data_IF_304496027789
#
_entry.id   IF_304496027789
#
_cell.length_a   1.000
_cell.length_b   1.000
_cell.length_c   1.000
_cell.angle_alpha   90.00
_cell.angle_beta   90.00
_cell.angle_gamma   90.00
#
_symmetry.space_group_name_H-M   'P 1'
#
loop_
_entity.id
_entity.type
_entity.pdbx_description
1 polymer ?
#
# COMPACT_ATOMS: atom_id res chain seq x y z
N UNK A 1 -0.39 -20.99 1.58
CA UNK A 1 -1.84 -20.12 2.09
C UNK A 1 -0.81 -20.09 3.54
N UNK A 2 -1.00 -18.91 3.94
CA UNK A 2 -0.62 -18.12 5.32
C UNK A 2 -1.59 -17.77 6.27
N UNK A 3 -2.06 -18.54 7.40
CA UNK A 3 -3.12 -18.06 8.25
C UNK A 3 -2.02 -17.01 9.53
N UNK A 4 -2.32 -15.98 9.66
CA UNK A 4 -2.03 -14.98 10.70
C UNK A 4 -3.27 -14.91 11.82
N UNK A 5 -3.25 -15.00 12.71
CA UNK A 5 -4.39 -14.84 13.65
C UNK A 5 -3.15 -13.93 14.87
N UNK A 6 -3.42 -12.54 14.80
CA UNK A 6 -3.31 -11.73 16.13
C UNK A 6 -4.14 -10.89 17.22
N UNK A 7 -4.08 -11.25 18.42
CA UNK A 7 -4.89 -11.43 19.18
C UNK A 7 -3.80 -10.18 20.31
N UNK A 8 -3.98 -8.90 19.68
CA UNK A 8 -3.28 -8.21 20.98
C UNK A 8 -4.36 -7.95 22.11
N UNK A 9 -3.72 -8.23 23.63
CA UNK A 9 -4.25 -8.10 24.51
C UNK A 9 -3.65 -6.78 25.35
N UNK A 10 -4.20 -5.34 24.84
CA UNK A 10 -3.28 -4.67 25.73
C UNK A 10 -3.83 -4.50 26.80
N UNK A 11 -3.29 -4.43 28.76
CA UNK A 11 -3.76 -4.68 29.25
C UNK A 11 -4.26 -3.20 29.95
N UNK A 12 -4.89 -2.47 28.88
CA UNK A 12 -5.30 -0.55 29.42
C UNK A 12 -6.37 -1.02 30.96
N UNK A 13 -5.92 -0.57 32.31
CA UNK A 13 -6.72 -0.69 33.23
C UNK A 13 -8.24 -0.01 32.68
N UNK A 14 -8.95 -1.15 32.97
CA UNK A 14 -10.68 -0.43 33.05
C UNK A 14 -11.19 -0.19 31.39
N UNK A 15 -10.57 -1.07 30.71
CA UNK A 15 -11.27 -0.93 29.28
C UNK A 15 -10.30 -1.66 28.15
N UNK A 16 -10.89 -3.56 27.93
CA UNK A 16 -10.70 -4.51 26.66
C UNK A 16 -10.59 -4.26 25.73
N UNK A 17 -9.95 -3.16 25.10
CA UNK A 17 -10.19 -3.29 23.63
C UNK A 17 -9.16 -4.59 22.81
N UNK A 18 -10.33 -5.43 22.54
CA UNK A 18 -10.19 -6.38 21.45
C UNK A 18 -9.78 -6.17 19.83
N UNK A 19 -8.95 -6.52 19.21
CA UNK A 19 -9.12 -6.75 17.67
C UNK A 19 -8.84 -8.43 17.45
N UNK A 20 -9.82 -8.64 16.32
CA UNK A 20 -9.45 -10.06 15.83
C UNK A 20 -9.47 -9.91 14.50
N UNK A 21 -8.39 -10.49 13.70
CA UNK A 21 -7.62 -10.30 12.24
C UNK A 21 -7.74 -11.53 11.66
N UNK A 22 -8.16 -11.61 10.70
CA UNK A 22 -8.68 -12.99 9.81
C UNK A 22 -7.79 -12.84 8.58
N UNK A 23 -5.96 -13.56 8.30
CA UNK A 23 -6.10 -13.11 6.77
C UNK A 23 -5.73 -14.09 6.13
N UNK A 24 -5.86 -14.60 4.46
CA UNK A 24 -5.45 -15.32 4.07
C UNK A 24 -5.15 -15.12 3.15
N UNK A 25 -3.62 -15.30 2.29
CA UNK A 25 -2.81 -15.17 1.23
C UNK A 25 -2.88 -16.21 0.27
N UNK A 26 -2.96 -16.27 -1.24
CA UNK A 26 -2.81 -17.41 -2.04
C UNK A 26 -1.88 -16.23 -3.27
N UNK A 27 -0.82 -16.90 -3.72
CA UNK A 27 0.16 -16.68 -4.54
C UNK A 27 0.30 -17.93 -5.29
N UNK A 28 0.21 -17.82 -6.77
CA UNK A 28 0.89 -18.37 -7.81
C UNK A 28 2.20 -17.61 -8.47
N UNK A 29 3.08 -18.76 -8.93
CA UNK A 29 4.11 -17.99 -9.52
C UNK A 29 4.69 -18.67 -10.73
N UNK A 30 4.77 -18.59 -11.90
CA UNK A 30 5.44 -19.58 -13.16
C UNK A 30 6.55 -18.46 -13.65
N UNK A 31 7.39 -19.19 -13.78
CA UNK A 31 8.54 -18.67 -14.94
C UNK A 31 8.97 -19.31 -15.87
N UNK A 32 9.46 -19.28 -16.86
CA UNK A 32 9.70 -19.49 -18.12
C UNK A 32 10.81 -19.63 -18.47
N UNK A 33 11.45 -20.39 -19.21
CA UNK A 33 12.79 -20.35 -19.91
C UNK A 33 13.19 -19.33 -20.69
N UNK A 34 12.28 -18.90 -21.47
CA UNK A 34 12.41 -17.53 -22.33
C UNK A 34 13.07 -15.92 -21.09
N UNK A 35 12.78 -16.48 -19.67
CA UNK A 35 12.80 -15.20 -18.71
C UNK A 35 11.97 -14.27 -18.01
N UNK A 36 10.76 -14.94 -19.10
CA UNK A 36 9.81 -14.14 -18.47
C UNK A 36 9.13 -14.82 -17.35
N UNK A 37 8.29 -13.69 -16.74
CA UNK A 37 7.84 -14.69 -14.91
C UNK A 37 6.49 -13.65 -14.79
N UNK A 38 5.54 -14.73 -14.43
CA UNK A 38 4.33 -14.38 -13.61
C UNK A 38 4.07 -14.41 -12.39
N UNK A 39 3.77 -13.43 -11.48
CA UNK A 39 3.39 -13.84 -10.21
C UNK A 39 2.02 -13.09 -10.07
N UNK A 40 0.97 -14.19 -9.56
CA UNK A 40 -0.30 -13.41 -9.60
C UNK A 40 -1.08 -14.13 -8.34
N UNK A 41 -1.99 -13.22 -7.54
CA UNK A 41 -2.76 -13.57 -6.28
C UNK A 41 -3.19 -13.24 -5.88
N UNK A 42 -4.14 -13.69 -4.39
CA UNK A 42 -5.08 -13.20 -3.91
C UNK A 42 -5.37 -12.90 -2.54
N UNK A 43 -5.47 -11.82 -2.04
CA UNK A 43 -5.37 -11.30 0.01
C UNK A 43 -6.93 -11.43 -0.03
N UNK A 44 -6.92 -11.74 1.35
CA UNK A 44 -8.51 -11.51 2.24
C UNK A 44 -8.45 -11.01 3.50
N UNK A 45 -8.32 -9.52 4.29
CA UNK A 45 -8.35 -10.04 5.53
C UNK A 45 -9.76 -9.19 6.11
N UNK A 46 -10.11 -10.08 7.53
CA UNK A 46 -11.43 -9.30 8.00
C UNK A 46 -10.65 -9.11 9.45
N UNK A 47 -11.43 -7.95 9.55
CA UNK A 47 -10.73 -7.28 10.90
C UNK A 47 -12.06 -7.31 11.80
N UNK A 48 -12.01 -7.47 12.91
CA UNK A 48 -13.24 -7.13 14.03
C UNK A 48 -12.76 -6.28 14.98
N UNK A 49 -12.89 -5.02 15.53
CA UNK A 49 -12.87 -4.81 16.47
C UNK A 49 -13.74 -4.17 17.44
N UNK A 50 -13.40 -4.02 18.69
CA UNK A 50 -14.13 -3.66 19.89
C UNK A 50 -13.06 -3.15 20.71
N UNK A 51 -14.04 -1.84 20.67
CA UNK A 51 -12.74 -0.86 21.85
C UNK A 51 -13.82 0.12 22.10
N UNK A 52 -13.66 0.89 23.41
CA UNK A 52 -14.65 1.73 24.09
C UNK A 52 -13.77 3.23 23.06
N UNK A 53 -12.63 3.09 22.82
CA UNK A 53 -12.75 4.86 22.12
C UNK A 53 -13.16 4.87 20.64
N UNK A 54 -12.87 3.90 20.46
CA UNK A 54 -13.81 3.69 18.70
C UNK A 54 -14.95 2.73 18.04
N UNK A 55 -15.75 2.50 19.50
CA UNK A 55 -16.77 1.65 19.30
C UNK A 55 -16.78 0.27 18.34
N UNK A 56 -17.23 -0.55 18.11
CA UNK A 56 -17.50 -1.87 17.24
C UNK A 56 -17.19 -1.85 16.00
N UNK A 57 -16.53 -2.03 14.99
CA UNK A 57 -16.37 -1.99 14.07
C UNK A 57 -15.78 -3.21 13.11
N UNK A 58 -16.25 -3.26 12.23
CA UNK A 58 -15.72 -4.81 11.58
C UNK A 58 -15.23 -4.29 10.20
N UNK A 59 -14.17 -4.44 9.63
CA UNK A 59 -13.90 -4.24 7.92
C UNK A 59 -13.62 -5.44 7.27
N UNK A 60 -13.71 -5.14 5.96
CA UNK A 60 -13.35 -6.65 5.02
C UNK A 60 -12.11 -5.70 3.97
N UNK A 61 -10.94 -6.68 3.68
CA UNK A 61 -10.08 -5.69 2.32
C UNK A 61 -9.87 -7.18 1.78
N UNK A 62 -10.22 -7.03 0.16
CA UNK A 62 -9.88 -8.11 -0.83
C UNK A 62 -9.10 -7.57 -1.88
N UNK A 63 -8.11 -7.89 -2.14
CA UNK A 63 -7.26 -7.80 -3.42
C UNK A 63 -7.11 -9.15 -4.77
N UNK A 64 -6.77 -8.56 -5.39
CA UNK A 64 -6.26 -9.12 -6.76
C UNK A 64 -4.93 -8.58 -6.99
N UNK A 65 -4.30 -9.31 -7.15
CA UNK A 65 -2.78 -9.14 -8.10
C UNK A 65 -2.00 -9.43 -9.03
N UNK A 66 -1.38 -9.00 -9.81
CA UNK A 66 -0.99 -9.67 -11.15
C UNK A 66 0.11 -9.24 -11.63
N UNK A 67 1.69 -9.36 -11.93
CA UNK A 67 3.08 -9.12 -12.09
C UNK A 67 3.65 -10.00 -13.04
N UNK A 68 3.83 -9.11 -13.81
CA UNK A 68 4.72 -9.76 -15.08
C UNK A 68 6.41 -9.62 -15.35
N UNK A 69 7.08 -10.11 -15.33
CA UNK A 69 8.65 -9.74 -15.07
C UNK A 69 9.21 -10.44 -15.98
N UNK A 70 9.75 -9.61 -17.35
CA UNK A 70 10.55 -10.09 -18.47
C UNK A 70 11.94 -9.65 -18.71
N UNK A 71 12.56 -9.99 -18.59
CA UNK A 71 14.48 -9.98 -19.28
C UNK A 71 14.74 -9.81 -20.87
N UNK A 72 14.95 -9.01 -21.53
CA UNK A 72 14.79 -8.93 -23.07
C UNK A 72 16.55 -8.73 -23.10
N UNK A 73 16.83 -9.30 -24.53
CA UNK A 73 18.19 -9.12 -24.44
C UNK A 73 19.45 -9.14 -23.77
N UNK A 74 19.40 -10.08 -22.68
CA UNK A 74 20.44 -10.03 -21.18
C UNK A 74 20.37 -8.91 -20.40
N UNK A 75 20.14 -7.70 -21.57
CA UNK A 75 20.15 -6.06 -20.80
C UNK A 75 19.14 -5.28 -20.07
N UNK A 76 17.89 -5.87 -20.49
CA UNK A 76 16.45 -5.00 -20.10
C UNK A 76 15.63 -5.75 -19.62
N UNK A 77 15.99 -5.71 -18.25
CA UNK A 77 14.65 -5.88 -17.06
C UNK A 77 13.89 -5.13 -17.09
N UNK A 78 12.35 -5.15 -17.51
CA UNK A 78 10.75 -4.98 -17.32
C UNK A 78 10.49 -5.62 -16.42
N UNK A 79 9.62 -4.96 -15.23
CA UNK A 79 8.41 -5.15 -14.52
C UNK A 79 7.37 -4.57 -14.69
N UNK A 80 5.80 -5.00 -14.70
CA UNK A 80 4.99 -4.20 -14.52
C UNK A 80 3.76 -5.31 -13.63
N UNK A 81 3.46 -4.51 -12.84
CA UNK A 81 2.34 -4.88 -11.83
C UNK A 81 0.64 -4.25 -11.70
N UNK A 82 -0.21 -5.20 -11.49
CA UNK A 82 -1.49 -4.03 -11.02
C UNK A 82 -1.78 -5.03 -9.95
N UNK A 83 -2.59 -3.96 -9.07
CA UNK A 83 -3.37 -4.50 -7.82
C UNK A 83 -4.53 -4.11 -7.67
N UNK A 84 -6.01 -4.60 -8.13
CA UNK A 84 -7.13 -4.26 -7.38
C UNK A 84 -7.62 -4.32 -5.89
N UNK A 85 -7.79 -3.28 -5.37
CA UNK A 85 -8.42 -3.62 -4.28
C UNK A 85 -9.46 -3.09 -4.09
N UNK A 86 -10.49 -4.14 -2.64
CA UNK A 86 -11.35 -4.35 -2.51
C UNK A 86 -11.90 -3.33 -1.00
N UNK A 87 -12.17 -2.49 -0.30
CA UNK A 87 -11.78 -2.57 1.22
C UNK A 87 -13.83 -2.21 1.57
N UNK A 88 -13.87 -2.15 2.95
CA UNK A 88 -15.39 -2.13 2.98
C UNK A 88 -15.21 -2.07 4.97
N UNK A 89 -16.13 -1.25 5.25
CA UNK A 89 -15.66 -0.95 6.90
C UNK A 89 -17.33 -1.16 6.90
N UNK A 90 -18.36 -1.73 8.12
CA UNK A 90 -19.92 -1.88 8.19
C UNK A 90 -20.54 -1.78 7.59
N UNK A 91 -20.36 -2.56 6.87
CA UNK A 91 -21.48 -2.57 5.35
C UNK A 91 -21.03 -1.51 4.30
N UNK A 92 -20.56 -0.46 4.68
CA UNK A 92 -20.74 0.25 3.81
C UNK A 92 -19.38 0.56 2.66
N UNK A 93 -19.77 0.63 1.35
CA UNK A 93 -18.91 0.40 0.34
C UNK A 93 -17.93 1.94 0.12
N UNK A 94 -16.33 1.41 0.66
CA UNK A 94 -15.88 2.69 0.52
C UNK A 94 -15.43 3.43 -0.92
N UNK A 95 -15.46 4.80 -1.05
CA UNK A 95 -15.65 4.89 -2.56
C UNK A 95 -14.45 5.06 -2.91
N UNK A 96 -14.56 4.07 -4.18
CA UNK A 96 -13.52 3.62 -4.92
C UNK A 96 -14.13 4.61 -5.95
N UNK A 97 -13.55 5.99 -5.94
CA UNK A 97 -13.62 6.80 -7.30
C UNK A 97 -12.83 6.42 -8.60
N UNK A 98 -12.88 5.45 -8.80
CA UNK A 98 -12.76 4.52 -9.93
C UNK A 98 -13.89 4.37 -11.07
N UNK A 99 -14.26 5.23 -12.22
CA UNK A 99 -14.54 4.94 -12.99
C UNK A 99 -14.60 4.29 -14.17
N UNK A 100 -14.79 3.10 -14.38
CA UNK A 100 -14.24 2.28 -15.84
C UNK A 100 -15.49 2.06 -15.99
N UNK A 101 -15.25 2.73 -17.96
CA UNK A 101 -16.43 2.72 -19.15
C UNK A 101 -17.78 3.17 -18.26
N UNK A 102 -17.36 4.29 -17.71
CA UNK A 102 -18.59 5.03 -17.33
C UNK A 102 -19.29 4.91 -15.91
N UNK A 103 -18.91 3.27 -15.37
CA UNK A 103 -19.81 2.74 -14.25
C UNK A 103 -18.94 3.14 -13.15
N UNK A 104 -19.38 3.48 -12.11
CA UNK A 104 -18.48 3.25 -10.36
C UNK A 104 -18.48 1.85 -10.01
N UNK A 105 -17.13 1.39 -10.08
CA UNK A 105 -16.51 -0.11 -9.45
C UNK A 105 -15.99 0.35 -8.00
N UNK A 106 -16.58 -0.46 -7.32
CA UNK A 106 -15.52 -0.12 -5.58
C UNK A 106 -14.36 -0.91 -5.92
N UNK A 107 -13.79 -0.64 -6.71
CA UNK A 107 -12.29 -1.34 -6.33
C UNK A 107 -10.96 -0.48 -6.96
N UNK A 108 -10.20 -0.14 -6.55
CA UNK A 108 -9.16 0.85 -6.94
C UNK A 108 -7.87 -0.05 -7.11
N UNK A 109 -7.74 0.48 -8.21
CA UNK A 109 -6.43 0.07 -9.14
C UNK A 109 -5.29 0.56 -8.80
N UNK A 110 -3.82 -0.07 -8.65
CA UNK A 110 -2.87 0.29 -8.06
C UNK A 110 -2.12 -0.20 -9.27
N UNK A 111 -1.29 0.63 -9.94
CA UNK A 111 0.08 0.40 -11.24
C UNK A 111 1.44 0.44 -10.79
N UNK A 112 2.28 -0.48 -11.15
CA UNK A 112 3.74 -0.47 -10.67
C UNK A 112 4.45 -0.48 -12.04
N UNK A 113 5.10 -0.38 -11.96
CA UNK A 113 6.18 -0.46 -13.37
C UNK A 113 7.69 0.08 -13.01
N UNK A 114 9.02 -1.10 -13.41
CA UNK A 114 10.10 -0.85 -13.18
C UNK A 114 11.00 -1.25 -14.27
N UNK A 115 12.35 -0.80 -14.59
CA UNK A 115 12.78 -0.82 -15.70
C UNK A 115 14.22 -0.79 -15.18
N UNK A 116 15.04 -1.98 -15.46
CA UNK A 116 16.63 -2.13 -15.51
C UNK A 116 17.09 -2.24 -16.84
N UNK A 117 17.94 -1.28 -17.26
CA UNK A 117 18.96 -1.27 -18.49
C UNK A 117 20.35 -1.42 -18.65
N UNK A 118 21.12 -2.39 -18.72
CA UNK A 118 22.47 -2.08 -18.73
C UNK A 118 22.66 -1.73 -20.10
N UNK A 119 23.39 -0.83 -20.10
CA UNK A 119 24.26 0.15 -20.86
C UNK A 119 25.22 -0.20 -21.48
N UNK A 120 25.98 -0.34 -20.90
CA UNK A 120 27.85 -1.35 -20.81
C UNK A 120 27.72 -2.41 -19.81
N UNK A 121 28.76 -2.93 -19.57
CA UNK A 121 29.24 -4.10 -18.65
C UNK A 121 29.17 -3.92 -17.25
N UNK A 122 29.22 -2.37 -16.95
CA UNK A 122 29.36 -1.85 -15.59
C UNK A 122 28.15 -0.58 -15.67
N UNK A 123 27.72 -0.42 -16.43
CA UNK A 123 26.52 1.06 -16.30
C UNK A 123 25.36 0.57 -16.82
N UNK A 124 24.28 0.67 -15.62
CA UNK A 124 23.23 0.50 -15.46
C UNK A 124 22.22 1.78 -15.35
N UNK A 125 21.32 2.06 -16.14
CA UNK A 125 20.28 2.69 -16.09
C UNK A 125 19.05 2.37 -14.81
N UNK A 126 18.39 2.81 -14.33
CA UNK A 126 16.95 2.19 -13.50
C UNK A 126 15.66 2.97 -13.79
N UNK A 127 14.89 2.84 -13.56
CA UNK A 127 13.48 3.91 -13.80
C UNK A 127 12.57 2.73 -12.81
N UNK A 128 11.95 3.75 -12.00
CA UNK A 128 10.51 2.94 -11.56
C UNK A 128 9.40 3.78 -11.20
N UNK A 129 8.60 3.34 -11.47
CA UNK A 129 7.23 4.23 -11.18
C UNK A 129 6.19 3.60 -10.26
N UNK A 130 5.64 4.06 -8.85
CA UNK A 130 4.32 2.90 -8.05
C UNK A 130 3.21 3.99 -8.22
N UNK A 131 2.09 3.50 -7.90
CA UNK A 131 1.32 4.25 -6.93
C UNK A 131 1.12 3.72 -5.78
N UNK A 132 0.63 4.35 -4.59
CA UNK A 132 0.57 3.83 -3.20
C UNK A 132 -0.84 4.15 -3.09
N UNK A 133 -1.86 3.59 -2.11
CA UNK A 133 -3.43 3.62 -1.89
C UNK A 133 -2.95 3.12 0.06
N UNK A 134 -3.88 3.82 0.43
CA UNK A 134 -4.16 3.52 2.06
C UNK A 134 -5.44 3.78 2.31
N UNK A 135 -5.95 3.29 2.99
CA UNK A 135 -7.54 2.98 3.86
C UNK A 135 -6.97 3.66 5.09
N UNK A 136 -7.94 4.73 5.83
CA UNK A 136 -7.78 4.84 6.73
C UNK A 136 -8.03 4.13 7.98
N UNK A 137 -7.55 3.68 8.68
CA UNK A 137 -7.72 3.04 9.99
C UNK A 137 -8.54 3.11 10.70
N UNK A 138 -9.40 2.11 11.27
CA UNK A 138 -10.75 2.43 12.37
C UNK A 138 -10.40 3.36 13.51
N UNK A 139 -9.25 3.69 13.82
CA UNK A 139 -8.89 4.72 14.96
C UNK A 139 -8.92 6.07 14.11
N UNK A 140 -8.54 6.39 13.06
CA UNK A 140 -8.36 7.14 12.15
C UNK A 140 -9.80 8.05 12.19
N UNK A 141 -10.66 6.71 11.69
CA UNK A 141 -12.33 7.63 11.67
C UNK A 141 -12.90 7.54 12.30
N UNK A 142 -12.94 6.93 13.74
CA UNK A 142 -13.98 6.59 14.88
C UNK A 142 -13.39 6.78 16.26
N UNK A 143 -12.46 7.47 15.66
CA UNK A 143 -11.57 7.33 17.82
C UNK A 143 -12.34 8.72 18.01
N UNK A 144 -12.74 8.46 19.03
CA UNK A 144 -13.65 9.59 20.53
C UNK A 144 -12.44 9.67 21.54
N UNK A 145 -12.21 10.86 22.11
CA UNK A 145 -11.24 10.57 23.53
C UNK A 145 -11.39 12.19 23.81
N UNK A 146 -11.27 12.35 25.14
CA UNK A 146 -11.51 13.48 25.83
C UNK A 146 -9.91 13.16 26.68
N UNK A 147 -9.03 14.44 26.52
CA UNK A 147 -7.89 14.10 27.08
C UNK A 147 -7.78 15.69 27.62
N UNK A 148 -8.12 15.72 29.02
CA UNK A 148 -7.68 17.03 29.79
C UNK A 148 -7.97 18.14 28.91
N UNK A 149 -9.24 18.07 28.37
CA UNK A 149 -10.16 19.49 27.92
C UNK A 149 -9.35 19.09 26.59
N UNK A 150 -9.05 18.64 25.81
CA UNK A 150 -9.16 18.22 24.07
C UNK A 150 -9.61 17.45 23.81
N UNK A 151 -10.07 17.50 22.99
CA UNK A 151 -11.70 15.99 22.34
C UNK A 151 -10.38 15.89 21.29
N UNK A 152 -10.78 14.68 21.23
CA UNK A 152 -10.21 13.83 19.27
C UNK A 152 -11.96 13.85 18.90
N UNK A 153 -12.28 13.74 17.83
CA UNK A 153 -13.25 13.64 17.53
C UNK A 153 -13.46 12.98 15.99
N UNK A 154 -14.22 11.73 16.06
CA UNK A 154 -14.66 11.17 14.91
C UNK A 154 -14.68 11.79 13.50
N UNK A 155 -13.86 11.59 12.13
CA UNK A 155 -14.90 12.21 11.20
C UNK A 155 -14.51 11.02 10.23
N UNK A 156 -15.93 10.42 9.88
CA UNK A 156 -16.68 9.30 8.92
C UNK A 156 -15.87 9.85 7.25
N UNK A 157 -15.91 10.65 7.28
CA UNK A 157 -15.52 10.95 5.70
C UNK A 157 -14.23 11.37 5.27
N UNK A 158 -13.23 10.66 6.67
CA UNK A 158 -11.50 10.98 5.72
C UNK A 158 -11.68 9.82 4.61
N UNK A 159 -11.12 10.18 3.79
CA UNK A 159 -10.59 9.59 2.83
C UNK A 159 -9.40 8.90 3.05
N UNK A 160 -9.37 7.86 1.83
CA UNK A 160 -7.98 7.26 1.59
C UNK A 160 -6.94 7.88 1.32
N UNK A 161 -5.52 7.75 1.31
CA UNK A 161 -4.51 8.30 0.69
C UNK A 161 -4.11 8.12 -0.31
N UNK A 162 -3.33 8.40 -1.24
CA UNK A 162 -3.56 8.08 -2.51
C UNK A 162 -1.80 8.85 -2.72
N UNK A 163 -0.66 7.93 -3.32
CA UNK A 163 0.51 8.56 -3.32
C UNK A 163 1.15 7.90 -4.83
N UNK A 164 1.87 8.48 -5.64
CA UNK A 164 2.72 8.15 -6.70
C UNK A 164 4.37 8.43 -6.25
N UNK A 165 5.04 7.32 -6.84
CA UNK A 165 6.57 7.62 -6.63
C UNK A 165 6.99 7.15 -8.05
N UNK A 166 7.78 8.11 -8.14
CA UNK A 166 8.45 7.98 -9.33
C UNK A 166 10.14 7.82 -9.05
N UNK A 167 10.93 7.19 -9.32
CA UNK A 167 12.71 7.12 -9.85
C UNK A 167 13.13 7.10 -10.71
N UNK A 168 14.49 8.06 -10.80
CA UNK A 168 15.33 7.53 -12.33
C UNK A 168 16.59 7.60 -11.71
N UNK A 169 17.53 6.31 -11.45
CA UNK A 169 18.40 5.89 -11.28
C UNK A 169 19.56 5.84 -12.07
N UNK A 170 21.31 6.14 -12.28
CA UNK A 170 22.14 5.82 -12.85
C UNK A 170 22.84 5.17 -11.62
N UNK A 171 23.95 3.95 -12.26
CA UNK A 171 25.11 3.36 -11.29
C UNK A 171 26.11 3.09 -12.67
N UNK A 172 27.27 3.86 -12.28
CA UNK A 172 28.48 3.18 -13.25
C UNK A 172 29.51 2.75 -12.23
N UNK A 173 29.67 1.48 -12.57
CA UNK A 173 31.43 1.14 -11.75
C UNK A 173 32.51 1.39 -12.46
N UNK A 174 32.96 1.43 -11.76
CA UNK A 174 34.96 2.15 -12.90
C UNK A 174 36.00 1.06 -11.90
N UNK A 175 36.99 0.62 -12.72
CA UNK A 175 38.19 0.38 -12.06
C UNK A 175 39.74 1.06 -12.39
N UNK A 176 40.34 1.40 -11.72
CA UNK A 176 41.80 2.35 -12.02
C UNK A 176 42.66 1.45 -11.63
N UNK A 177 43.38 0.46 -11.85
CA UNK A 177 44.55 -0.02 -11.57
C UNK A 177 43.83 -1.04 -10.34
N UNK A 178 44.39 -1.15 -8.79
CA UNK A 178 43.48 -1.81 -8.15
C UNK A 178 42.28 -1.38 -7.10
N UNK A 179 42.36 -0.13 -8.25
CA UNK A 179 40.83 0.79 -7.02
C UNK A 179 39.78 0.36 -7.85
N UNK A 180 38.40 -0.49 -7.35
CA UNK A 180 37.72 -1.23 -7.53
C UNK A 180 36.16 0.06 -7.03
N UNK A 181 35.23 0.18 -7.76
CA UNK A 181 34.45 1.07 -6.76
C UNK A 181 32.98 1.54 -8.41
N UNK A 182 32.14 2.03 -7.26
CA UNK A 182 30.86 2.41 -8.01
C UNK A 182 30.31 3.77 -7.75
N UNK A 183 29.92 4.55 -8.49
CA UNK A 183 29.20 5.54 -8.17
C UNK A 183 27.35 5.36 -8.17
N UNK A 184 26.19 5.61 -7.68
CA UNK A 184 25.28 5.49 -8.00
C UNK A 184 24.49 6.99 -7.57
N UNK A 185 23.74 7.74 -8.55
CA UNK A 185 22.91 8.52 -8.54
C UNK A 185 21.96 8.43 -8.94
N UNK A 186 20.18 9.02 -8.11
CA UNK A 186 19.11 8.35 -8.42
C UNK A 186 18.24 10.06 -7.64
N UNK A 187 17.48 10.43 -8.76
CA UNK A 187 16.63 11.34 -8.29
C UNK A 187 15.41 10.64 -7.92
N UNK A 188 14.11 11.28 -7.30
CA UNK A 188 12.73 10.87 -6.96
C UNK A 188 11.92 11.67 -6.92
N UNK A 189 10.38 11.37 -7.45
CA UNK A 189 9.72 12.67 -7.25
C UNK A 189 8.77 11.63 -6.26
N UNK A 190 7.84 12.36 -5.28
CA UNK A 190 6.70 11.49 -4.26
C UNK A 190 5.94 12.61 -4.26
N UNK A 191 4.71 12.41 -4.63
CA UNK A 191 3.24 13.44 -4.43
C UNK A 191 2.45 12.27 -3.73
N UNK A 192 2.05 13.07 -2.55
CA UNK A 192 0.50 12.35 -1.83
C UNK A 192 -0.45 13.26 -1.88
N UNK A 193 -1.69 12.74 -1.62
CA UNK A 193 -2.69 13.34 -1.99
C UNK A 193 -3.97 13.02 -0.97
N UNK A 194 -4.76 13.48 -0.11
CA UNK A 194 -5.97 13.39 1.11
C UNK A 194 -4.77 12.42 1.65
N UNK A 195 -4.04 13.55 2.47
CA UNK A 195 -2.92 13.16 4.01
C UNK A 195 -3.99 12.94 5.04
N UNK A 196 -3.99 12.09 5.62
CA UNK A 196 -4.46 11.88 7.19
C UNK A 196 -4.16 12.49 8.00
N UNK A 197 -4.47 13.88 8.21
CA UNK A 197 -3.51 14.62 9.49
C UNK A 197 -4.46 14.66 10.77
N UNK A 198 -4.14 15.31 11.92
CA UNK A 198 -4.75 15.71 12.78
C UNK A 198 -4.87 17.30 12.78
N UNK A 199 -5.91 17.88 12.78
CA UNK A 199 -6.73 18.93 13.09
C UNK A 199 -7.01 19.33 14.53
N UNK A 200 -5.88 20.66 14.82
CA UNK A 200 -6.17 21.22 15.82
C UNK A 200 -7.50 22.42 15.65
N UNK A 201 -7.78 22.72 16.63
CA UNK A 201 -9.19 23.84 16.31
C UNK A 201 -9.89 23.62 17.21
N UNK A 202 -11.02 24.88 16.91
CA UNK A 202 -11.89 25.21 17.80
C UNK A 202 -13.42 24.41 17.21
N UNK A 203 -13.79 23.15 17.33
CA UNK A 203 -15.04 22.74 17.04
C UNK A 203 -16.46 23.04 17.38
N UNK A 204 -17.33 23.52 17.03
CA UNK A 204 -18.54 24.19 17.75
C UNK A 204 -18.88 22.83 17.68
N UNK A 205 -19.72 22.28 18.03
CA UNK A 205 -21.05 21.00 18.09
C UNK A 205 -21.99 21.37 17.45
N UNK A 206 -22.06 21.08 16.55
CA UNK A 206 -23.75 21.35 15.60
C UNK A 206 -24.30 19.86 15.79
#
# INVERSE_FOLDING_TARGET
>A
ISWVMNNNKENVPKGTDKNYTYYVDYQFNKKWDNGSQITAGATYEHMKSVSKTTGTHNSDNAALFVQYDQRFFDRLSVSAGMRAEYYRVDGYLREADTKLFGTKIPVKPIFRAGLNYQLADYSFIRASFGQGYRYPSLTEKYARKDIGGVGVYPNKEVNAEKGVNAELGFKQGYKFGNLTGFFDLAGFYTQYTDMIEFRFGIFNNT
#
